data_IF_174440442515
#
_entry.id   IF_174440442515
#
_cell.length_a   1.000
_cell.length_b   1.000
_cell.length_c   1.000
_cell.angle_alpha   90.00
_cell.angle_beta   90.00
_cell.angle_gamma   90.00
#
_symmetry.space_group_name_H-M   'P 1'
#
loop_
_entity.id
_entity.type
_entity.pdbx_description
1 polymer ?
#
# COMPACT_ATOMS: atom_id res chain seq x y z
N UNK A 1 -10.43 -16.62 -5.54
CA UNK A 1 -9.16 -16.36 -5.00
C UNK A 1 -8.40 -17.14 -4.73
N UNK A 2 -6.89 -18.10 -4.84
CA UNK A 2 -6.61 -19.05 -4.38
C UNK A 2 -5.37 -18.39 -3.85
N UNK A 3 -5.38 -18.69 -2.22
CA UNK A 3 -4.30 -17.92 -1.31
C UNK A 3 -3.69 -19.15 -0.60
N UNK A 4 -2.48 -19.21 -0.69
CA UNK A 4 -1.48 -19.94 0.08
C UNK A 4 -1.15 -19.75 1.84
N UNK A 5 -1.38 -21.05 2.18
CA UNK A 5 -1.24 -20.58 4.27
C UNK A 5 0.23 -21.34 4.27
N UNK A 6 1.28 -20.69 4.20
CA UNK A 6 2.48 -21.47 4.71
C UNK A 6 3.38 -20.73 5.50
N UNK A 7 5.09 -21.30 6.01
CA UNK A 7 5.94 -20.75 6.35
C UNK A 7 7.32 -20.77 5.57
N UNK A 8 7.58 -19.53 5.32
CA UNK A 8 8.39 -18.85 4.02
C UNK A 8 9.81 -18.43 4.72
N UNK A 9 10.73 -18.54 3.93
CA UNK A 9 12.10 -18.23 4.44
C UNK A 9 12.33 -16.66 4.43
N UNK A 10 12.56 -15.98 5.08
CA UNK A 10 13.38 -14.88 5.13
C UNK A 10 14.45 -14.64 4.77
N UNK A 11 14.72 -14.23 3.23
CA UNK A 11 16.37 -14.25 2.69
C UNK A 11 16.88 -12.98 3.24
N UNK A 12 16.06 -11.59 3.16
CA UNK A 12 16.91 -10.28 3.54
C UNK A 12 15.59 -9.63 4.38
N UNK A 13 16.51 -8.93 5.67
CA UNK A 13 15.68 -7.94 6.42
C UNK A 13 16.03 -6.78 6.36
N UNK A 14 15.97 -5.65 6.11
CA UNK A 14 16.29 -3.99 6.72
C UNK A 14 15.34 -3.38 7.69
N UNK A 15 16.34 -2.68 8.32
CA UNK A 15 15.73 -1.39 9.04
C UNK A 15 15.62 -0.14 7.73
N UNK A 16 14.32 0.41 7.65
CA UNK A 16 13.96 1.76 6.95
C UNK A 16 14.39 2.73 7.84
N UNK A 17 13.77 2.56 9.41
CA UNK A 17 13.92 4.03 9.94
C UNK A 17 13.59 2.79 11.34
N UNK A 18 13.44 4.05 12.35
CA UNK A 18 13.24 3.70 13.59
C UNK A 18 12.06 3.19 14.18
N UNK A 19 11.87 1.59 14.22
CA UNK A 19 10.44 0.71 14.03
C UNK A 19 9.88 0.43 12.81
N UNK A 20 10.87 0.60 11.53
CA UNK A 20 10.34 0.78 10.15
C UNK A 20 11.26 -0.88 9.93
N UNK A 21 10.43 -1.76 9.36
CA UNK A 21 11.45 -3.04 8.73
C UNK A 21 10.88 -3.32 7.24
N UNK A 22 11.72 -3.74 6.21
CA UNK A 22 11.76 -4.41 4.85
C UNK A 22 12.47 -5.73 5.13
N UNK A 23 11.30 -6.97 5.31
CA UNK A 23 11.58 -8.36 4.63
C UNK A 23 11.25 -8.78 3.41
N UNK A 24 12.46 -9.61 2.89
CA UNK A 24 12.27 -10.01 1.79
C UNK A 24 11.92 -11.79 2.01
N UNK A 25 10.76 -12.22 1.43
CA UNK A 25 10.21 -13.97 1.95
C UNK A 25 10.50 -14.45 0.18
N UNK A 26 10.87 -16.02 0.07
CA UNK A 26 11.15 -16.71 -0.67
C UNK A 26 9.75 -17.37 -1.10
N UNK A 27 8.79 -16.72 -1.60
CA UNK A 27 7.46 -17.67 -2.02
C UNK A 27 7.27 -17.50 -3.59
N UNK A 28 7.77 -18.50 -4.69
CA UNK A 28 7.41 -18.22 -5.84
C UNK A 28 5.69 -18.36 -6.33
N UNK A 29 5.04 -19.27 -5.39
CA UNK A 29 3.84 -19.43 -5.45
C UNK A 29 3.01 -18.29 -5.19
N UNK A 30 3.26 -17.45 -3.98
CA UNK A 30 2.83 -16.73 -3.94
C UNK A 30 3.04 -15.10 -4.88
N UNK A 31 3.99 -15.28 -5.34
CA UNK A 31 5.14 -14.46 -6.11
C UNK A 31 4.33 -14.31 -7.57
N UNK A 32 4.16 -15.21 -7.86
CA UNK A 32 3.07 -15.51 -9.34
C UNK A 32 1.82 -15.33 -9.51
N UNK A 33 1.26 -14.99 -7.65
CA UNK A 33 -0.21 -15.42 -8.11
C UNK A 33 -0.73 -13.59 -7.67
N UNK A 34 0.22 -12.82 -6.92
CA UNK A 34 0.20 -11.87 -5.93
C UNK A 34 -0.18 -10.68 -7.41
N UNK A 35 -1.20 -9.68 -6.93
CA UNK A 35 -1.24 -8.64 -7.71
C UNK A 35 -0.94 -7.02 -7.01
N UNK A 36 -0.88 -6.32 -7.27
CA UNK A 36 -0.22 -4.90 -6.69
C UNK A 36 -1.50 -4.29 -5.67
N UNK A 37 -1.64 -4.16 -4.27
CA UNK A 37 -2.12 -3.55 -3.48
C UNK A 37 -2.81 -4.55 -2.40
N UNK A 38 -2.38 -5.61 -2.98
CA UNK A 38 -3.08 -6.86 -2.26
C UNK A 38 -2.02 -6.75 -0.75
N UNK A 39 -2.62 -8.08 0.39
CA UNK A 39 -1.61 -7.93 1.41
C UNK A 39 -1.39 -9.05 1.65
N UNK A 40 -0.71 -9.76 2.70
CA UNK A 40 -0.89 -10.68 4.07
C UNK A 40 -1.07 -10.96 4.95
N UNK A 41 -1.60 -11.88 5.48
CA UNK A 41 -1.63 -12.25 6.99
C UNK A 41 -0.63 -12.66 7.51
N UNK A 42 0.22 -11.93 8.67
CA UNK A 42 1.48 -12.40 9.25
C UNK A 42 1.01 -13.45 10.81
N UNK A 43 1.55 -14.21 11.00
CA UNK A 43 1.22 -14.88 12.19
C UNK A 43 2.10 -14.22 13.37
N UNK A 44 2.01 -13.33 14.28
CA UNK A 44 2.60 -13.28 15.39
C UNK A 44 2.58 -14.38 16.63
N UNK A 45 3.75 -15.01 17.05
CA UNK A 45 3.83 -15.86 17.70
C UNK A 45 3.21 -15.30 19.26
N UNK A 46 2.80 -16.21 20.01
CA UNK A 46 2.38 -15.71 21.30
C UNK A 46 0.77 -15.10 21.06
N UNK A 47 0.30 -14.81 19.94
CA UNK A 47 -1.00 -13.88 19.88
C UNK A 47 -2.07 -14.77 18.54
N UNK A 48 -3.26 -14.37 19.14
CA UNK A 48 -4.31 -15.50 18.56
C UNK A 48 -4.56 -14.79 16.82
N UNK A 49 -4.66 -13.42 16.87
CA UNK A 49 -4.67 -12.17 15.77
C UNK A 49 -3.57 -12.42 14.94
N UNK A 50 -4.11 -12.49 13.67
CA UNK A 50 -2.37 -12.40 12.58
C UNK A 50 -2.39 -11.09 12.19
N UNK A 51 -1.68 -10.62 11.65
CA UNK A 51 -0.74 -8.67 11.24
C UNK A 51 -1.59 -8.57 9.77
N UNK A 52 -1.93 -7.76 9.37
CA UNK A 52 -2.13 -7.91 8.07
C UNK A 52 -1.24 -6.61 7.54
N UNK A 53 -0.80 -7.15 6.38
CA UNK A 53 0.62 -6.00 5.99
C UNK A 53 0.55 -5.96 4.38
N UNK A 54 0.54 -5.12 4.13
CA UNK A 54 0.20 -4.86 2.52
C UNK A 54 1.52 -5.66 1.77
N UNK A 55 1.81 -6.27 0.75
CA UNK A 55 2.58 -6.25 0.11
C UNK A 55 3.52 -5.15 -0.87
N UNK A 56 4.63 -4.97 -0.55
CA UNK A 56 5.79 -3.82 -0.80
C UNK A 56 5.53 -4.04 -2.60
N UNK A 57 6.20 -5.22 -2.72
CA UNK A 57 6.83 -5.90 -4.06
C UNK A 57 6.50 -6.88 -4.21
N UNK A 58 6.82 -7.25 -5.64
CA UNK A 58 6.66 -8.70 -5.58
C UNK A 58 7.84 -8.60 -7.35
N UNK A 59 8.85 -9.80 -6.78
CA UNK A 59 9.70 -10.26 -8.12
C UNK A 59 9.04 -11.80 -8.43
N UNK A 60 8.54 -11.79 -9.82
CA UNK A 60 7.68 -12.96 -10.09
C UNK A 60 9.50 -13.72 -10.60
N UNK A 61 10.52 -13.45 -11.05
CA UNK A 61 11.49 -14.16 -12.07
C UNK A 61 12.08 -14.70 -10.53
N UNK A 62 12.55 -14.02 -9.70
CA UNK A 62 13.38 -14.24 -8.65
C UNK A 62 11.99 -15.11 -7.36
N UNK A 63 11.03 -15.08 -7.76
CA UNK A 63 9.72 -15.53 -6.59
C UNK A 63 9.91 -15.07 -5.23
N UNK A 64 9.90 -13.70 -5.14
CA UNK A 64 9.95 -13.36 -3.98
C UNK A 64 9.22 -12.38 -3.75
N UNK A 65 9.12 -12.05 -2.46
CA UNK A 65 7.58 -11.00 -2.14
C UNK A 65 8.66 -9.80 -0.82
N UNK A 66 8.40 -9.00 -1.02
CA UNK A 66 9.25 -7.51 -0.17
C UNK A 66 7.64 -7.07 0.34
N UNK A 67 7.69 -7.44 1.92
CA UNK A 67 6.97 -6.81 2.87
C UNK A 67 7.69 -5.58 3.69
N UNK A 68 6.70 -4.39 4.08
CA UNK A 68 6.83 -2.86 4.68
C UNK A 68 6.14 -2.79 5.96
N UNK A 69 6.29 -2.90 7.06
CA UNK A 69 5.67 -2.36 8.22
C UNK A 69 6.39 -1.48 9.24
N UNK A 70 5.55 -0.70 10.26
CA UNK A 70 6.29 -0.16 11.31
C UNK A 70 5.61 -1.01 12.56
N UNK A 71 6.35 -1.11 13.46
CA UNK A 71 5.94 -1.71 14.47
C UNK A 71 5.00 -0.82 15.48
N UNK A 72 3.68 -1.26 15.50
CA UNK A 72 2.72 -0.07 15.92
C UNK A 72 2.43 -0.96 17.35
N UNK A 73 2.79 -1.75 17.60
CA UNK A 73 2.18 -2.53 18.94
C UNK A 73 3.05 -4.23 19.11
N UNK A 74 2.48 -4.52 19.81
CA UNK A 74 2.97 -6.25 20.62
C UNK A 74 2.82 -7.32 19.15
N UNK A 75 1.73 -7.14 18.32
CA UNK A 75 2.27 -8.28 17.59
C UNK A 75 2.98 -7.84 15.99
N UNK A 76 3.19 -6.71 15.85
CA UNK A 76 4.27 -5.75 14.66
C UNK A 76 5.82 -6.24 15.04
N UNK A 77 5.84 -5.76 16.87
CA UNK A 77 7.06 -6.24 17.93
C UNK A 77 7.28 -7.53 17.54
N UNK A 78 6.78 -8.33 17.54
CA UNK A 78 6.94 -10.13 17.61
C UNK A 78 7.57 -10.18 16.51
N UNK A 79 6.72 -9.85 15.20
CA UNK A 79 7.00 -9.98 14.13
C UNK A 79 8.65 -9.25 13.34
N UNK A 80 8.95 -8.12 14.10
CA UNK A 80 10.31 -7.75 14.36
C UNK A 80 11.60 -8.36 14.51
N UNK A 81 11.17 -9.14 15.56
CA UNK A 81 12.14 -9.94 16.09
C UNK A 81 12.78 -11.17 14.97
N UNK A 82 12.16 -11.16 14.29
CA UNK A 82 12.58 -12.76 12.62
C UNK A 82 13.40 -11.57 12.11
N UNK A 83 14.52 -12.60 11.95
CA UNK A 83 15.96 -12.61 11.24
C UNK A 83 16.02 -13.31 10.20
N UNK A 84 16.63 -12.83 9.35
CA UNK A 84 17.14 -13.54 8.19
C UNK A 84 17.69 -15.03 8.40
N UNK A 85 16.57 -15.82 7.44
CA UNK A 85 17.26 -17.05 8.14
C UNK A 85 15.91 -18.01 8.75
N UNK A 86 15.19 -17.13 9.60
CA UNK A 86 13.72 -17.62 10.08
C UNK A 86 12.41 -17.89 8.91
N UNK A 87 11.84 -18.77 9.43
CA UNK A 87 10.73 -19.19 8.93
C UNK A 87 9.60 -17.91 9.32
N UNK A 88 8.69 -17.40 8.20
CA UNK A 88 7.48 -16.53 8.64
C UNK A 88 6.24 -17.34 8.24
N UNK A 89 5.27 -17.39 9.14
CA UNK A 89 4.10 -17.89 8.37
C UNK A 89 3.13 -16.93 8.07
N UNK A 90 2.79 -17.51 6.95
CA UNK A 90 1.55 -16.23 5.98
C UNK A 90 0.83 -16.57 5.22
N UNK A 91 -0.37 -15.92 5.33
CA UNK A 91 -1.52 -16.16 4.37
C UNK A 91 -1.20 -15.45 3.27
N UNK A 92 -1.22 -15.33 2.14
CA UNK A 92 -0.71 -14.87 1.21
C UNK A 92 -1.39 -14.90 -0.30
N UNK A 93 -1.65 -14.55 -1.39
CA UNK A 93 -2.17 -13.00 -1.23
C UNK A 93 -3.65 -13.19 -0.87
N UNK A 94 -3.92 -12.05 -0.48
CA UNK A 94 -5.17 -11.73 0.13
C UNK A 94 -5.82 -10.23 -0.64
N UNK A 95 -6.98 -10.07 -0.34
CA UNK A 95 -7.74 -8.92 -0.70
C UNK A 95 -7.66 -8.81 -2.56
N UNK A 96 -8.46 -7.90 -3.01
CA UNK A 96 -8.35 -7.16 -4.32
C UNK A 96 -7.32 -6.29 -4.48
N UNK A 97 -6.35 -6.42 -5.45
CA UNK A 97 -5.61 -5.24 -5.92
C UNK A 97 -6.02 -4.21 -6.47
N UNK A 98 -4.97 -3.14 -7.06
CA UNK A 98 -5.23 -1.36 -8.14
C UNK A 98 -5.48 -2.66 -9.03
N UNK A 99 -6.44 -1.95 -9.67
CA UNK A 99 -7.23 -2.27 -11.18
C UNK A 99 -5.79 -1.00 -11.98
N UNK A 100 -4.53 -1.89 -12.32
CA UNK A 100 -3.37 -1.22 -12.85
C UNK A 100 -3.55 -1.89 -14.56
N UNK A 101 -4.01 -1.20 -15.04
CA UNK A 101 -4.15 -1.64 -16.72
C UNK A 101 -2.83 -1.57 -17.15
N UNK A 102 -2.44 -2.25 -17.86
CA UNK A 102 -0.50 -2.33 -18.60
C UNK A 102 -0.47 -1.55 -19.81
N UNK A 103 -1.63 -0.59 -20.07
CA UNK A 103 -1.55 -0.01 -21.42
C UNK A 103 -2.45 1.07 -21.38
N UNK A 104 -2.39 2.14 -20.61
CA UNK A 104 -3.17 3.23 -20.16
C UNK A 104 -2.33 4.53 -20.93
N UNK A 105 -2.41 5.20 -22.15
CA UNK A 105 -1.88 6.14 -22.46
C UNK A 105 -1.81 7.35 -21.53
N UNK A 106 -1.16 8.41 -21.08
CA UNK A 106 -1.10 8.95 -19.96
C UNK A 106 -0.57 9.22 -18.69
N UNK A 107 -0.06 9.76 -17.69
CA UNK A 107 0.49 9.38 -16.56
C UNK A 107 -0.22 9.55 -15.59
N UNK A 108 0.27 8.77 -14.27
CA UNK A 108 -0.13 8.36 -13.47
C UNK A 108 0.43 9.13 -11.88
N UNK A 109 -1.18 9.44 -11.41
CA UNK A 109 -0.35 9.97 -9.68
C UNK A 109 -0.27 8.82 -8.82
N UNK A 110 0.58 8.53 -7.53
CA UNK A 110 0.88 7.72 -6.76
C UNK A 110 1.17 8.38 -5.55
N UNK A 111 0.05 8.50 -4.47
CA UNK A 111 -0.14 8.87 -3.04
C UNK A 111 -0.37 8.50 -2.16
N UNK A 112 1.28 8.15 -1.28
CA UNK A 112 1.38 7.54 -0.10
C UNK A 112 1.45 8.16 1.12
N UNK A 113 0.74 7.99 1.86
CA UNK A 113 1.12 8.48 3.11
C UNK A 113 1.63 7.89 4.15
N UNK A 114 2.88 7.61 4.98
CA UNK A 114 3.89 7.22 5.62
C UNK A 114 3.66 5.85 5.31
N UNK A 115 3.47 4.59 6.38
CA UNK A 115 3.48 3.29 6.15
C UNK A 115 2.00 3.15 4.83
N UNK A 116 1.82 3.43 4.64
CA UNK A 116 1.41 3.32 3.44
C UNK A 116 1.90 4.06 1.78
N UNK A 117 2.97 4.34 1.65
CA UNK A 117 4.01 3.81 0.99
C UNK A 117 4.22 3.02 0.22
N UNK A 118 4.80 1.56 1.30
CA UNK A 118 4.67 0.49 -0.31
C UNK A 118 4.21 0.22 -0.68
N UNK A 119 3.20 -0.18 -0.44
CA UNK A 119 1.83 -0.81 -1.89
C UNK A 119 1.72 -0.03 -2.70
N UNK A 120 2.35 1.21 -3.12
CA UNK A 120 2.15 1.78 -4.44
C UNK A 120 3.36 1.62 -5.18
N UNK A 121 4.53 1.12 -4.69
CA UNK A 121 5.82 1.08 -5.29
C UNK A 121 5.64 0.35 -6.63
N UNK A 122 5.15 -0.75 -7.05
CA UNK A 122 5.58 -1.88 -8.05
C UNK A 122 4.47 -0.80 -8.75
N UNK A 123 3.82 -0.21 -8.58
CA UNK A 123 2.73 1.14 -9.61
C UNK A 123 3.77 1.94 -10.08
N UNK A 124 5.24 2.52 -9.39
CA UNK A 124 5.44 3.48 -10.13
C UNK A 124 6.72 2.50 -10.50
N UNK A 125 6.90 1.49 -10.58
CA UNK A 125 8.08 0.44 -11.20
C UNK A 125 7.46 0.41 -12.52
N UNK A 126 6.01 0.30 -12.76
CA UNK A 126 5.43 -0.02 -14.13
C UNK A 126 5.38 1.06 -14.87
N UNK A 127 4.68 2.03 -14.28
CA UNK A 127 5.28 3.00 -15.48
C UNK A 127 6.11 4.16 -15.56
N UNK A 128 7.72 3.82 -14.64
CA UNK A 128 8.52 4.75 -14.75
C UNK A 128 8.26 6.05 -14.53
N UNK A 129 8.97 6.74 -15.64
CA UNK A 129 9.17 8.04 -15.94
C UNK A 129 7.58 9.04 -15.58
N UNK A 130 6.54 8.00 -16.32
CA UNK A 130 4.88 8.23 -16.17
C UNK A 130 4.24 8.99 -15.26
N UNK A 131 5.17 8.19 -13.74
CA UNK A 131 4.59 8.40 -12.44
C UNK A 131 5.17 9.19 -12.00
N UNK A 132 4.10 10.40 -11.13
CA UNK A 132 4.13 11.18 -10.34
C UNK A 132 3.96 10.70 -8.99
N UNK A 133 5.00 10.24 -7.97
CA UNK A 133 4.90 9.77 -6.52
C UNK A 133 4.91 11.02 -5.66
N UNK A 134 3.92 11.16 -5.02
CA UNK A 134 3.95 12.14 -3.66
C UNK A 134 3.67 11.20 -2.86
N UNK A 135 5.25 11.62 -1.91
CA UNK A 135 4.96 10.79 -0.42
C UNK A 135 4.54 11.41 0.44
N UNK A 136 3.70 11.88 1.14
CA UNK A 136 3.54 11.92 2.89
C UNK A 136 4.18 11.84 3.90
N UNK A 137 4.75 12.48 4.62
CA UNK A 137 5.60 12.17 6.13
C UNK A 137 5.13 12.93 7.09
N UNK A 138 5.65 12.61 8.57
CA UNK A 138 5.74 13.91 9.57
C UNK A 138 6.99 14.49 10.03
N UNK A 139 7.99 13.32 9.29
CA UNK A 139 9.29 14.08 9.30
C UNK A 139 10.37 13.44 8.44
N UNK A 140 11.71 14.35 8.32
CA UNK A 140 12.89 13.72 8.06
C UNK A 140 12.85 11.84 8.10
N UNK A 141 13.16 11.56 9.62
CA UNK A 141 13.44 10.57 9.85
C UNK A 141 12.29 9.38 9.98
N UNK A 142 11.35 9.55 9.14
CA UNK A 142 9.85 8.78 9.35
C UNK A 142 9.92 8.09 7.60
N UNK A 143 10.82 9.24 6.15
CA UNK A 143 11.27 8.67 5.01
C UNK A 143 11.33 7.58 4.83
N UNK A 144 10.68 7.28 4.00
CA UNK A 144 10.95 5.26 3.57
C UNK A 144 10.64 5.13 2.05
N UNK A 145 11.36 4.82 1.64
CA UNK A 145 11.48 3.77 -0.05
C UNK A 145 11.03 5.54 -0.84
N UNK A 146 11.73 6.46 -0.92
CA UNK A 146 11.86 8.15 -1.78
C UNK A 146 12.94 7.31 -2.73
N UNK A 147 13.97 6.92 -2.59
CA UNK A 147 15.01 6.40 -3.24
C UNK A 147 14.57 5.13 -4.56
N UNK A 148 13.84 4.26 -3.63
CA UNK A 148 13.23 3.26 -4.34
C UNK A 148 12.28 3.53 -5.74
N UNK A 149 11.69 4.76 -5.13
CA UNK A 149 10.46 4.87 -6.40
C UNK A 149 11.41 5.96 -7.33
N UNK A 150 12.41 7.08 -6.58
CA UNK A 150 13.40 7.39 -7.87
C UNK A 150 14.61 6.44 -8.81
N UNK A 151 14.49 4.95 -8.11
CA UNK A 151 15.30 4.21 -9.26
C UNK A 151 14.22 3.45 -9.49
N UNK A 152 12.84 3.67 -9.77
CA UNK A 152 11.83 2.91 -10.45
C UNK A 152 11.75 3.85 -11.58
N UNK A 153 12.26 5.37 -11.71
CA UNK A 153 12.05 6.07 -12.95
C UNK A 153 11.27 7.22 -12.12
N UNK A 154 10.42 7.37 -11.22
CA UNK A 154 9.06 8.14 -10.67
C UNK A 154 9.52 9.32 -10.39
N UNK A 155 9.15 10.29 -11.19
CA UNK A 155 9.13 11.77 -10.40
C UNK A 155 9.09 11.57 -9.14
N UNK A 156 9.53 11.60 -8.24
CA UNK A 156 9.07 12.00 -6.61
C UNK A 156 9.12 13.38 -5.99
N UNK A 157 8.18 13.07 -5.26
CA UNK A 157 7.85 14.83 -4.44
C UNK A 157 7.59 14.19 -3.41
N UNK A 158 8.80 14.89 -2.32
CA UNK A 158 8.36 14.25 -0.80
C UNK A 158 8.11 15.30 -0.05
N UNK A 159 7.16 15.21 0.75
CA UNK A 159 6.09 16.25 1.87
C UNK A 159 6.41 16.05 3.38
N UNK A 160 6.54 16.94 3.89
CA UNK A 160 7.04 16.30 5.46
C UNK A 160 5.67 17.66 6.30
N UNK A 161 5.50 17.31 7.21
CA UNK A 161 4.04 17.73 7.97
C UNK A 161 5.38 19.12 8.84
N UNK A 162 6.62 18.83 9.31
CA UNK A 162 7.38 19.71 10.26
C UNK A 162 8.49 20.43 8.81
N UNK A 163 8.39 20.20 8.04
CA UNK A 163 8.98 21.11 6.75
C UNK A 163 10.71 20.17 6.63
N UNK A 164 11.19 19.62 7.80
CA UNK A 164 12.09 19.01 7.90
C UNK A 164 12.90 18.33 6.20
N UNK A 165 12.04 18.02 5.70
CA UNK A 165 12.62 17.65 4.24
C UNK A 165 11.14 18.16 2.90
N UNK A 166 11.92 17.87 2.09
CA UNK A 166 11.05 18.37 0.53
C UNK A 166 9.85 19.63 0.79
N UNK A 167 8.70 19.19 0.13
CA UNK A 167 7.27 20.13 0.83
C UNK A 167 7.05 20.11 1.93
N UNK A 168 7.30 21.35 2.54
CA UNK A 168 6.56 21.61 3.87
C UNK A 168 4.93 21.29 3.87
N UNK A 169 4.49 20.60 4.46
CA UNK A 169 2.72 20.51 4.79
C UNK A 169 2.28 19.33 4.58
N UNK A 170 1.30 18.94 4.02
CA UNK A 170 0.90 17.81 3.90
C UNK A 170 0.79 17.97 1.83
N UNK A 171 0.30 16.47 1.21
CA UNK A 171 0.39 16.34 0.02
C UNK A 171 -0.90 17.06 -0.78
N UNK A 172 -1.44 18.15 -0.08
CA UNK A 172 -2.82 18.63 -1.21
C UNK A 172 -2.24 19.50 -2.09
N UNK A 173 -1.10 20.30 -1.39
CA UNK A 173 -0.69 21.27 -3.29
C UNK A 173 -0.06 20.50 -3.77
N UNK A 174 1.28 19.83 -3.69
CA UNK A 174 1.94 18.85 -4.73
C UNK A 174 1.01 18.24 -5.62
N UNK A 175 -0.49 17.83 -4.63
CA UNK A 175 -1.57 16.53 -5.75
C UNK A 175 -2.34 17.72 -6.77
N UNK A 176 -2.72 18.88 -5.96
CA UNK A 176 -3.39 19.58 -7.18
C UNK A 176 -2.47 20.22 -8.15
N UNK A 177 -1.49 21.09 -7.95
CA UNK A 177 -0.78 21.29 -8.73
C UNK A 177 0.21 20.24 -10.21
N UNK A 178 -0.03 19.02 -9.29
CA UNK A 178 0.12 17.69 -10.01
C UNK A 178 -1.06 17.66 -11.20
N UNK A 179 -1.98 17.63 -10.87
CA UNK A 179 -3.26 17.22 -11.81
C UNK A 179 -3.93 18.61 -12.56
N UNK A 180 -3.42 19.93 -12.00
CA UNK A 180 -3.34 20.80 -13.18
C UNK A 180 -2.85 20.76 -14.56
N UNK A 181 -1.58 20.14 -14.48
CA UNK A 181 -0.62 19.79 -15.31
C UNK A 181 -1.31 19.00 -16.65
N UNK A 182 -2.47 18.40 -16.14
CA UNK A 182 -3.37 17.68 -16.94
C UNK A 182 -2.97 16.24 -17.38
N UNK A 183 -3.41 15.54 -18.44
CA UNK A 183 -3.03 13.73 -18.63
C UNK A 183 -2.40 13.03 -17.83
N UNK A 184 -3.48 12.87 -16.74
CA UNK A 184 -3.47 12.22 -15.47
C UNK A 184 -5.03 11.09 -16.06
N UNK A 185 -4.16 10.18 -16.06
CA UNK A 185 -4.59 9.07 -16.50
C UNK A 185 -5.81 8.29 -14.94
N UNK A 186 -5.02 8.05 -13.94
CA UNK A 186 -5.08 7.98 -13.01
C UNK A 186 -4.90 8.21 -11.37
N UNK A 187 -5.59 8.41 -10.49
CA UNK A 187 -4.41 8.67 -8.72
C UNK A 187 -4.57 7.13 -8.19
N UNK A 188 -3.41 6.89 -7.75
CA UNK A 188 -3.66 6.00 -6.96
C UNK A 188 -3.18 6.04 -5.36
N UNK A 189 -4.34 5.89 -3.98
CA UNK A 189 -3.80 6.07 -3.04
C UNK A 189 -3.78 5.19 -1.88
N UNK A 190 -2.89 5.05 -0.62
CA UNK A 190 -2.81 4.57 0.18
C UNK A 190 -2.18 5.22 1.90
N UNK A 191 -3.11 5.22 2.48
CA UNK A 191 -2.74 5.82 4.05
C UNK A 191 -3.49 6.48 4.40
N UNK A 192 -3.41 7.53 5.64
CA UNK A 192 -4.31 7.96 6.72
C UNK A 192 -5.69 8.21 5.98
N UNK A 193 -6.86 8.17 6.75
CA UNK A 193 -8.25 8.43 6.19
C UNK A 193 -8.47 9.65 5.63
N UNK A 194 -8.23 10.92 6.54
CA UNK A 194 -7.81 12.17 6.26
C UNK A 194 -7.29 12.18 4.43
N UNK A 195 -5.96 12.16 5.04
CA UNK A 195 -5.38 12.20 3.08
C UNK A 195 -6.45 11.43 1.88
N UNK A 196 -6.44 9.97 2.23
CA UNK A 196 -7.57 9.75 1.28
C UNK A 196 -8.45 10.50 0.83
N UNK A 197 -9.37 11.12 1.95
CA UNK A 197 -10.61 12.29 1.50
C UNK A 197 -9.87 13.30 0.63
N UNK A 198 -8.79 13.95 0.90
CA UNK A 198 -8.20 14.86 0.33
C UNK A 198 -7.48 14.60 -1.16
N UNK A 199 -7.51 12.88 -1.37
CA UNK A 199 -7.33 12.81 -2.79
C UNK A 199 -8.28 12.67 -3.83
N UNK A 200 -9.41 11.70 -2.89
CA UNK A 200 -10.52 11.14 -3.32
C UNK A 200 -11.00 12.86 -4.07
N UNK A 201 -10.99 13.83 -3.47
CA UNK A 201 -11.94 14.83 -3.50
C UNK A 201 -11.32 15.68 -4.41
N UNK A 202 -9.70 15.93 -4.71
CA UNK A 202 -8.82 16.59 -5.55
C UNK A 202 -9.03 15.58 -6.76
N UNK A 203 -8.86 14.48 -7.15
CA UNK A 203 -9.42 13.56 -8.14
C UNK A 203 -10.74 14.01 -8.83
N UNK A 204 -11.63 13.87 -7.73
CA UNK A 204 -12.96 14.04 -8.49
C UNK A 204 -13.02 15.36 -8.98
N UNK A 205 -12.25 16.28 -8.31
CA UNK A 205 -12.87 17.65 -8.81
C UNK A 205 -11.88 18.14 -10.05
N UNK A 206 -10.79 17.11 -10.44
CA UNK A 206 -9.70 17.02 -11.62
C UNK A 206 -10.67 16.41 -13.01
N UNK A 207 -12.00 15.47 -12.44
CA UNK A 207 -12.43 14.44 -13.26
C UNK A 207 -11.06 13.27 -13.87
N UNK A 208 -10.77 13.17 -12.41
CA UNK A 208 -9.97 11.99 -12.83
C UNK A 208 -9.97 10.81 -12.15
N UNK A 209 -9.48 9.32 -12.76
CA UNK A 209 -10.41 8.36 -12.03
C UNK A 209 -9.42 8.10 -10.32
N UNK A 210 -9.75 7.47 -9.68
CA UNK A 210 -8.93 7.26 -8.40
C UNK A 210 -9.36 6.08 -8.17
N UNK A 211 -8.14 5.48 -6.94
CA UNK A 211 -7.84 4.31 -6.07
C UNK A 211 -7.65 4.26 -5.32
N UNK A 212 -8.15 4.28 -3.71
CA UNK A 212 -7.58 4.06 -2.66
C UNK A 212 -7.58 2.51 -2.05
N UNK A 213 -6.53 2.18 -1.20
CA UNK A 213 -6.93 1.44 -0.41
C UNK A 213 -6.81 1.82 1.13
N UNK A 214 -7.79 1.26 1.39
CA UNK A 214 -8.53 1.00 3.22
C UNK A 214 -7.35 0.41 4.08
N UNK A 215 -7.35 1.19 5.13
CA UNK A 215 -7.09 0.40 6.51
C UNK A 215 -8.53 -0.17 7.40
N UNK A 216 -8.46 -1.25 7.88
CA UNK A 216 -9.57 -1.80 9.02
C UNK A 216 -8.65 -2.36 9.53
N UNK A 217 -9.39 -2.57 10.79
CA UNK A 217 -8.91 -3.67 11.75
C UNK A 217 -9.58 -5.23 11.53
N UNK A 218 -8.99 -5.92 11.06
CA UNK A 218 -8.99 -7.55 10.71
C UNK A 218 -8.99 -8.43 11.76
N UNK A 219 -9.58 -9.59 11.48
CA UNK A 219 -9.92 -10.73 12.42
C UNK A 219 -9.03 -11.93 11.66
N UNK A 220 -9.82 -12.30 10.69
CA UNK A 220 -9.45 -13.53 9.56
C UNK A 220 -8.69 -13.23 8.71
N UNK A 221 -8.91 -12.12 7.74
CA UNK A 221 -8.44 -11.69 6.59
C UNK A 221 -9.12 -12.29 5.41
N UNK A 222 -9.89 -13.08 5.48
CA UNK A 222 -10.06 -14.13 4.59
C UNK A 222 -12.03 -14.19 4.30
N UNK A 223 -12.57 -13.18 5.27
CA UNK A 223 -13.25 -12.30 5.00
C UNK A 223 -14.86 -13.47 5.09
N UNK A 224 -13.87 -14.32 6.47
CA UNK A 224 -15.16 -14.77 7.34
C UNK A 224 -16.37 -13.72 8.59
N UNK A 225 -15.00 -13.24 9.49
CA UNK A 225 -15.44 -12.48 10.38
C UNK A 225 -16.25 -11.74 10.20
N UNK A 226 -16.06 -10.93 9.03
CA UNK A 226 -16.67 -9.84 9.08
C UNK A 226 -16.33 -8.23 9.99
N UNK A 227 -15.39 -8.48 10.29
CA UNK A 227 -15.04 -7.58 11.56
C UNK A 227 -14.23 -6.21 10.48
N UNK A 228 -13.54 -6.45 9.38
CA UNK A 228 -12.83 -5.36 8.91
C UNK A 228 -13.96 -4.24 8.06
N UNK A 229 -15.38 -4.46 8.13
CA UNK A 229 -16.64 -3.67 7.27
C UNK A 229 -16.40 -2.68 7.10
N UNK A 230 -16.69 -2.19 6.21
CA UNK A 230 -16.58 -0.69 5.17
C UNK A 230 -17.56 -0.18 4.38
N UNK A 231 -18.20 1.02 4.30
CA UNK A 231 -19.53 1.28 3.65
C UNK A 231 -19.24 1.85 2.41
N UNK A 232 -19.27 1.24 1.01
CA UNK A 232 -19.04 2.26 -0.29
C UNK A 232 -20.63 2.23 -0.54
N UNK A 233 -20.73 3.25 -1.83
CA UNK A 233 -21.79 3.68 -2.67
C UNK A 233 -21.77 3.04 -3.76
N UNK A 234 -22.77 1.87 -4.38
CA UNK A 234 -22.70 1.17 -5.82
C UNK A 234 -23.71 1.27 -6.45
N UNK A 235 -24.41 1.94 -7.17
CA UNK A 235 -25.14 2.10 -8.37
C UNK A 235 -26.27 3.10 -7.31
N UNK A 236 -25.76 4.11 -6.68
CA UNK A 236 -26.82 4.95 -5.45
C UNK A 236 -27.02 4.29 -4.25
N UNK A 237 -26.35 3.13 -3.95
CA UNK A 237 -27.38 2.11 -2.60
C UNK A 237 -25.69 2.64 -2.02
N UNK A 238 -26.06 2.58 -0.54
CA UNK A 238 -24.99 2.09 0.87
C UNK A 238 -24.85 0.61 0.54
N UNK A 239 -23.77 -0.14 0.55
CA UNK A 239 -23.10 -1.47 0.68
C UNK A 239 -22.40 -1.48 1.55
N UNK A 240 -22.48 -2.66 2.44
CA UNK A 240 -21.55 -2.62 3.48
C UNK A 240 -20.88 -4.18 3.05
N UNK A 241 -19.37 -3.69 2.94
CA UNK A 241 -18.14 -4.55 1.92
C UNK A 241 -16.62 -4.57 3.04
N UNK A 242 -16.22 -5.93 3.03
CA UNK A 242 -14.99 -6.32 3.93
C UNK A 242 -14.00 -5.92 3.06
N UNK A 243 -13.17 -5.00 3.61
CA UNK A 243 -11.85 -4.59 3.40
C UNK A 243 -11.09 -5.76 3.12
N UNK A 244 -11.18 -7.03 3.90
CA UNK A 244 -10.16 -7.89 3.51
C UNK A 244 -10.48 -8.86 2.60
N UNK A 245 -11.63 -8.99 1.81
CA UNK A 245 -12.30 -9.63 0.95
C UNK A 245 -12.63 -9.24 -0.53
N UNK A 246 -13.53 -8.04 -0.43
CA UNK A 246 -14.03 -7.20 -1.21
C UNK A 246 -13.03 -6.14 -1.66
N UNK A 247 -12.31 -5.32 -0.43
CA UNK A 247 -10.64 -4.75 -0.81
C UNK A 247 -9.20 -5.41 -1.00
N UNK A 248 -8.60 -4.54 -0.61
CA UNK A 248 -8.45 -3.36 0.37
C UNK A 248 -8.85 -1.98 -0.53
N UNK A 249 -8.44 -2.77 -1.69
CA UNK A 249 -8.73 -1.27 -3.16
C UNK A 249 -10.18 -1.19 -3.46
N UNK A 250 -10.55 0.30 -3.05
CA UNK A 250 -11.75 0.93 -3.77
C UNK A 250 -11.81 1.84 -4.86
N UNK A 251 -12.57 1.53 -5.54
CA UNK A 251 -13.05 3.39 -6.39
C UNK A 251 -13.13 4.51 -5.52
N UNK A 252 -12.04 5.58 -5.83
CA UNK A 252 -12.74 7.08 -5.02
C UNK A 252 -14.31 7.43 -5.03
N UNK A 253 -15.02 6.81 -5.96
CA UNK A 253 -15.99 7.32 -6.65
C UNK A 253 -17.06 6.66 -5.62
N UNK A 254 -16.79 4.96 -4.95
CA UNK A 254 -17.42 4.53 -4.02
C UNK A 254 -17.21 4.95 -2.39
N UNK A 255 -16.02 4.95 -2.42
CA UNK A 255 -15.63 4.90 -0.88
C UNK A 255 -16.46 6.16 -0.21
N UNK A 256 -17.37 5.80 1.10
CA UNK A 256 -17.26 6.60 2.07
C UNK A 256 -16.49 6.37 3.03
N UNK A 257 -15.62 7.71 3.32
CA UNK A 257 -14.15 8.07 3.95
C UNK A 257 -14.44 9.10 4.99
#
# INVERSE_FOLDING_TARGET
MSFFCDSYPIIDKKALGEGIYSYTLKCPEVAENAHIGQFVQIKAEGYMLRRPISICSVDKENGTMMLVFEVRGKGTDKISELNKGDLMDVIAPLGNGFTVPAKKDGRVIVVGGGIGTPPLLDIAKMYGDRCTAILGFRSFDKVILDKDYSLAGANVIVCTDDGSTGVHGTIAQPLADELAKGDVAAVYACGPTPMLKAVVAAAKQAGVYSEVSLEQRMGCGVGACVVCACTVIRDGEEKVLRVCKDGPVFSGEEVVL
#
